data_IF_310015921830
#
_entry.id   IF_310015921830
#
_cell.length_a   1.000
_cell.length_b   1.000
_cell.length_c   1.000
_cell.angle_alpha   90.00
_cell.angle_beta   90.00
_cell.angle_gamma   90.00
#
_symmetry.space_group_name_H-M   'P 1'
#
loop_
_entity.id
_entity.type
_entity.pdbx_description
1 polymer ?
#
# COMPACT_ATOMS: atom_id res chain seq x y z
N UNK A 1 13.56 25.00 8.51
CA UNK A 1 12.98 24.84 7.34
C UNK A 1 11.91 24.00 6.74
N UNK A 2 10.50 24.31 6.80
CA UNK A 2 9.72 23.19 7.02
C UNK A 2 9.39 22.36 5.30
N UNK A 3 9.93 21.99 5.00
CA UNK A 3 9.87 20.72 3.62
C UNK A 3 8.78 20.83 3.04
N UNK A 4 9.06 21.62 2.01
CA UNK A 4 7.80 21.82 1.39
C UNK A 4 7.39 20.25 0.65
N UNK A 5 6.29 19.73 1.52
CA UNK A 5 5.07 18.19 0.70
C UNK A 5 5.62 17.72 -0.70
N UNK A 6 6.45 17.30 -1.24
CA UNK A 6 6.85 17.01 -2.56
C UNK A 6 5.21 16.11 -2.70
N UNK A 7 4.62 17.21 -3.90
CA UNK A 7 3.65 16.25 -4.75
C UNK A 7 3.76 15.00 -5.31
N UNK A 8 3.13 13.99 -4.80
CA UNK A 8 2.85 13.00 -5.43
C UNK A 8 2.52 12.91 -7.07
N UNK A 9 3.59 12.57 -7.92
CA UNK A 9 3.42 12.38 -9.37
C UNK A 9 2.08 11.00 -10.17
N UNK A 10 1.65 11.36 -11.10
CA UNK A 10 0.61 10.40 -11.56
C UNK A 10 1.05 8.75 -11.60
N UNK A 11 2.90 8.58 -11.47
CA UNK A 11 3.26 7.52 -11.73
C UNK A 11 3.15 6.69 -10.33
N UNK A 12 3.62 7.69 -9.28
CA UNK A 12 4.13 7.33 -8.04
C UNK A 12 2.40 6.68 -7.68
N UNK A 13 1.21 7.66 -7.99
CA UNK A 13 -0.39 6.68 -7.32
C UNK A 13 0.07 5.42 -8.31
N UNK A 14 0.10 5.22 -9.33
CA UNK A 14 0.22 4.19 -9.99
C UNK A 14 0.86 3.04 -9.82
N UNK A 15 1.98 3.47 -9.46
CA UNK A 15 3.07 2.55 -8.60
C UNK A 15 1.70 1.89 -7.43
N UNK A 16 1.74 3.08 -6.72
CA UNK A 16 0.85 2.23 -5.31
C UNK A 16 -0.02 1.67 -5.48
N UNK A 17 -1.09 1.60 -6.63
CA UNK A 17 -2.19 0.84 -7.12
C UNK A 17 -1.66 0.13 -7.51
N UNK A 18 -0.75 -0.70 -8.44
CA UNK A 18 -0.28 -1.86 -8.94
C UNK A 18 0.13 -2.52 -7.83
N UNK A 19 0.92 -1.93 -6.28
CA UNK A 19 1.13 -2.80 -5.73
C UNK A 19 0.29 -3.49 -4.90
N UNK A 20 -0.76 -2.00 -4.32
CA UNK A 20 -2.24 -3.08 -3.73
C UNK A 20 -2.82 -4.00 -4.30
N UNK A 21 -2.62 -3.78 -6.10
CA UNK A 21 -3.77 -5.02 -6.51
C UNK A 21 -2.95 -6.39 -6.87
N UNK A 22 -1.62 -5.86 -6.64
CA UNK A 22 -0.53 -7.24 -6.59
C UNK A 22 -1.32 -8.15 -5.14
N UNK A 23 -0.75 -7.02 -3.75
CA UNK A 23 -1.02 -7.40 -2.33
C UNK A 23 -2.07 -8.02 -2.54
N UNK A 24 -3.51 -7.63 -3.06
CA UNK A 24 -5.23 -8.27 -2.99
C UNK A 24 -4.77 -9.29 -3.79
N UNK A 25 -4.41 -9.58 -4.77
CA UNK A 25 -4.47 -10.83 -5.45
C UNK A 25 -3.48 -12.47 -4.35
N UNK A 26 -2.01 -11.39 -3.80
CA UNK A 26 -1.53 -12.38 -3.08
C UNK A 26 -2.54 -12.99 -1.47
N UNK A 27 -3.41 -12.03 -1.26
CA UNK A 27 -3.99 -12.52 0.08
C UNK A 27 -4.96 -13.65 -0.35
N UNK A 28 -5.36 -13.16 -1.58
CA UNK A 28 -6.67 -14.05 -1.89
C UNK A 28 -6.34 -15.43 -2.38
N UNK A 29 -5.03 -15.36 -2.66
CA UNK A 29 -4.40 -16.67 -2.73
C UNK A 29 -3.51 -17.30 -1.80
N UNK A 30 -3.59 -16.57 -0.56
CA UNK A 30 -2.77 -16.62 0.76
C UNK A 30 -1.65 -16.80 0.55
N UNK A 31 -0.52 -15.99 -0.23
CA UNK A 31 0.81 -15.81 -0.08
C UNK A 31 1.22 -14.57 0.47
N UNK A 32 2.49 -14.51 0.86
CA UNK A 32 2.56 -13.10 1.68
C UNK A 32 2.49 -11.70 0.56
N UNK A 33 1.49 -11.26 1.50
CA UNK A 33 1.08 -9.66 1.11
C UNK A 33 1.87 -9.09 1.99
N UNK A 34 2.21 -9.56 3.24
CA UNK A 34 2.54 -8.99 4.37
C UNK A 34 4.24 -8.25 3.87
N UNK A 35 5.25 -9.15 3.58
CA UNK A 35 6.23 -9.07 2.72
C UNK A 35 6.11 -7.88 1.24
N UNK A 36 5.27 -8.13 0.98
CA UNK A 36 5.59 -7.13 -0.63
C UNK A 36 5.12 -5.80 -0.14
N UNK A 37 4.60 -5.66 0.92
CA UNK A 37 3.78 -4.36 1.14
C UNK A 37 5.32 -3.78 2.07
N UNK A 38 5.55 -4.47 2.76
CA UNK A 38 6.79 -3.98 3.55
C UNK A 38 8.37 -3.56 2.69
N UNK A 39 8.44 -4.57 1.61
CA UNK A 39 9.58 -4.14 0.71
C UNK A 39 9.35 -3.11 -0.62
N UNK A 40 7.63 -2.91 -0.61
CA UNK A 40 7.32 -1.81 -1.60
C UNK A 40 8.32 -0.12 -1.02
N UNK A 41 8.54 -0.26 0.32
CA UNK A 41 9.01 0.74 1.17
C UNK A 41 7.45 2.04 1.17
N UNK A 42 6.34 1.78 0.36
CA UNK A 42 5.48 2.79 0.23
C UNK A 42 4.82 3.07 1.73
N UNK A 43 4.56 4.03 2.35
CA UNK A 43 4.00 4.18 3.20
C UNK A 43 2.24 3.57 3.33
N UNK A 44 2.31 3.04 4.62
CA UNK A 44 0.44 2.41 4.52
C UNK A 44 -0.85 3.53 4.21
N UNK A 45 -0.07 4.62 4.71
CA UNK A 45 -1.15 5.99 4.50
C UNK A 45 -1.53 6.19 3.10
N UNK A 46 -0.56 5.68 2.54
CA UNK A 46 -0.25 6.05 1.00
C UNK A 46 -1.29 4.94 0.14
N UNK A 47 -1.05 3.73 0.73
CA UNK A 47 -2.17 2.63 0.24
C UNK A 47 -3.56 3.02 0.40
N UNK A 48 -4.73 3.64 1.64
CA UNK A 48 -5.07 4.13 2.11
C UNK A 48 -5.93 5.26 1.11
N UNK A 49 -5.29 6.32 0.91
CA UNK A 49 -5.35 6.80 0.01
C UNK A 49 -5.25 6.80 -1.53
N UNK A 50 -4.24 6.17 -2.29
CA UNK A 50 -4.60 5.78 -3.89
C UNK A 50 -4.89 4.42 -3.55
N UNK A 51 -4.78 3.58 -3.36
CA UNK A 51 -5.33 1.96 -3.78
C UNK A 51 -6.80 2.02 -4.29
N UNK A 52 -7.25 1.18 -5.27
CA UNK A 52 -8.60 1.37 -5.53
C UNK A 52 -9.33 0.81 -4.27
N UNK A 53 -10.57 0.93 -3.99
CA UNK A 53 -11.29 0.46 -3.00
C UNK A 53 -11.37 -1.11 -2.59
N UNK A 54 -11.61 -1.61 -3.71
CA UNK A 54 -11.45 -3.17 -3.85
C UNK A 54 -10.22 -3.72 -3.40
N UNK A 55 -8.94 -3.44 -3.39
CA UNK A 55 -8.05 -3.63 -3.08
C UNK A 55 -7.55 -3.36 -1.84
N UNK A 56 -8.16 -1.87 -1.75
CA UNK A 56 -8.24 -1.99 -0.08
C UNK A 56 -8.66 -2.55 1.14
N UNK A 57 -9.73 -2.95 0.79
CA UNK A 57 -10.45 -3.46 1.29
C UNK A 57 -10.26 -5.27 1.27
N UNK A 58 -9.42 -5.48 0.38
CA UNK A 58 -8.60 -6.58 0.53
C UNK A 58 -7.45 -6.97 1.50
N UNK A 59 -7.03 -5.81 1.13
CA UNK A 59 -5.14 -4.99 2.18
C UNK A 59 -5.42 -4.67 3.62
N UNK A 60 -6.71 -4.38 4.31
CA UNK A 60 -6.70 -3.48 4.99
C UNK A 60 -5.88 -3.87 6.27
N UNK A 61 -6.30 -5.29 6.71
CA UNK A 61 -5.83 -5.94 7.65
C UNK A 61 -4.24 -6.11 7.77
N UNK A 62 -3.73 -6.18 6.54
CA UNK A 62 -2.24 -6.25 6.48
C UNK A 62 -1.56 -4.85 6.86
N UNK A 63 -2.63 -3.65 6.49
CA UNK A 63 -1.92 -2.12 6.57
C UNK A 63 -2.01 -1.67 8.25
N UNK A 64 -3.07 -2.47 8.75
CA UNK A 64 -3.39 -2.38 9.83
C UNK A 64 -2.46 -2.76 11.28
N UNK A 65 -1.57 -4.28 10.37
CA UNK A 65 -0.84 -5.17 11.37
C UNK A 65 0.71 -5.00 11.15
N UNK A 66 0.90 -3.84 9.75
CA UNK A 66 2.32 -3.44 9.77
C UNK A 66 2.04 -2.07 10.86
N UNK A 67 0.99 -0.87 11.05
CA UNK A 67 1.04 0.62 12.02
C UNK A 67 1.29 -0.25 13.27
N UNK A 68 0.75 -1.50 13.56
CA UNK A 68 1.18 -1.55 14.88
C UNK A 68 2.67 -2.20 15.48
N UNK A 69 2.86 -3.07 14.44
CA UNK A 69 4.40 -3.55 14.69
C UNK A 69 5.64 -2.29 14.75
N UNK A 70 5.10 -0.46 14.75
CA UNK A 70 5.87 0.18 15.13
C UNK A 70 6.20 0.97 16.27
#
# INVERSE_FOLDING_TARGET
MKGRKKRITQREIGFTQGVAFAAALMKTYHMDAEGLIKESGIPTGDFRKYADESDLERIISVLDSQDTKK
#
